data_IF_530976246631
#
_entry.id   IF_530976246631
#
_cell.length_a   1.000
_cell.length_b   1.000
_cell.length_c   1.000
_cell.angle_alpha   90.00
_cell.angle_beta   90.00
_cell.angle_gamma   90.00
#
_symmetry.space_group_name_H-M   'P 1'
#
loop_
_entity.id
_entity.type
_entity.pdbx_description
1 polymer ?
#
# COMPACT_ATOMS: atom_id res chain seq x y z
N UNK A 1 24.11 -100.00 -33.91
CA UNK A 1 23.80 -98.81 -32.85
C UNK A 1 22.08 -97.88 -33.43
N UNK A 2 21.37 -98.00 -32.80
CA UNK A 2 19.71 -97.44 -33.20
C UNK A 2 19.56 -96.49 -32.99
N UNK A 3 18.90 -96.08 -33.93
CA UNK A 3 18.89 -95.13 -34.68
C UNK A 3 17.43 -93.99 -33.86
N UNK A 4 17.35 -94.66 -32.57
CA UNK A 4 16.59 -94.11 -31.42
C UNK A 4 17.15 -93.40 -30.73
N UNK A 5 18.83 -94.05 -30.40
CA UNK A 5 19.16 -93.13 -29.75
C UNK A 5 19.98 -91.26 -30.17
N UNK A 6 20.39 -91.51 -31.52
CA UNK A 6 20.86 -90.07 -32.32
C UNK A 6 19.22 -89.22 -32.03
N UNK A 7 17.95 -89.68 -32.05
CA UNK A 7 16.66 -89.02 -32.30
C UNK A 7 16.71 -88.45 -31.08
N UNK A 8 16.89 -89.15 -30.32
CA UNK A 8 16.88 -88.38 -28.36
C UNK A 8 17.95 -87.69 -28.32
N UNK A 9 18.82 -87.68 -28.28
CA UNK A 9 20.21 -86.71 -28.40
C UNK A 9 20.11 -85.64 -28.85
N UNK A 10 19.05 -85.42 -30.27
CA UNK A 10 19.20 -84.13 -31.30
C UNK A 10 17.80 -83.58 -30.61
N UNK A 11 17.13 -84.17 -30.44
CA UNK A 11 16.09 -83.60 -29.45
C UNK A 11 16.30 -83.18 -28.17
N UNK A 12 17.50 -83.78 -27.27
CA UNK A 12 17.95 -83.28 -26.19
C UNK A 12 18.59 -81.65 -26.21
N UNK A 13 19.49 -81.57 -27.33
CA UNK A 13 20.30 -80.22 -27.95
C UNK A 13 18.89 -79.17 -28.39
N UNK A 14 18.01 -79.71 -29.12
CA UNK A 14 17.10 -78.83 -29.36
C UNK A 14 16.48 -78.12 -28.69
N UNK A 15 16.00 -78.81 -27.24
CA UNK A 15 15.08 -77.98 -25.69
C UNK A 15 16.73 -77.26 -25.42
N UNK A 16 17.49 -77.82 -25.24
CA UNK A 16 18.68 -76.74 -24.18
C UNK A 16 19.01 -75.86 -25.30
N UNK A 17 18.97 -75.60 -26.56
CA UNK A 17 19.01 -74.40 -27.54
C UNK A 17 17.90 -73.55 -26.94
N UNK A 18 16.78 -74.12 -27.47
CA UNK A 18 15.38 -73.54 -27.18
C UNK A 18 15.36 -72.62 -25.87
N UNK A 19 15.14 -73.46 -24.60
CA UNK A 19 15.54 -72.66 -23.36
C UNK A 19 16.77 -71.90 -22.89
N UNK A 20 17.62 -72.07 -23.71
CA UNK A 20 18.91 -71.58 -23.44
C UNK A 20 18.53 -69.71 -24.04
N UNK A 21 17.70 -69.56 -25.42
CA UNK A 21 17.57 -68.51 -26.16
C UNK A 21 16.10 -68.16 -25.69
N UNK A 22 15.45 -68.46 -24.43
CA UNK A 22 13.96 -67.78 -23.66
C UNK A 22 14.75 -67.84 -22.76
N UNK A 23 16.18 -68.19 -21.85
CA UNK A 23 16.83 -67.54 -20.96
C UNK A 23 17.15 -66.35 -21.28
N UNK A 24 17.84 -66.32 -22.14
CA UNK A 24 18.37 -65.28 -22.66
C UNK A 24 17.22 -63.65 -23.00
N UNK A 25 16.39 -64.11 -23.65
CA UNK A 25 15.13 -63.10 -24.24
C UNK A 25 14.85 -62.78 -22.56
N UNK A 26 14.58 -63.75 -22.00
CA UNK A 26 13.78 -62.98 -20.90
C UNK A 26 15.18 -62.21 -19.69
N UNK A 27 16.32 -62.17 -19.82
CA UNK A 27 17.15 -61.43 -19.19
C UNK A 27 17.55 -60.37 -19.61
N UNK A 28 17.71 -60.04 -20.81
CA UNK A 28 17.70 -59.46 -21.62
C UNK A 28 16.71 -57.91 -21.72
N UNK A 29 14.76 -58.71 -21.73
CA UNK A 29 14.14 -58.03 -21.28
C UNK A 29 14.00 -57.09 -19.81
N UNK A 30 14.27 -58.15 -18.60
CA UNK A 30 14.47 -57.93 -17.30
C UNK A 30 14.90 -56.95 -17.07
N UNK A 31 16.37 -56.76 -18.40
CA UNK A 31 17.23 -55.40 -17.85
C UNK A 31 17.14 -54.38 -18.88
N UNK A 32 16.38 -54.22 -19.75
CA UNK A 32 15.37 -53.14 -20.68
C UNK A 32 14.32 -52.64 -19.69
N UNK A 33 13.08 -53.39 -18.77
CA UNK A 33 12.66 -52.90 -17.54
C UNK A 33 13.35 -52.26 -17.12
N UNK A 34 14.14 -52.52 -16.31
CA UNK A 34 14.71 -51.93 -15.46
C UNK A 34 15.16 -50.47 -15.64
N UNK A 35 16.17 -50.24 -17.28
CA UNK A 35 16.80 -49.00 -17.37
C UNK A 35 15.46 -48.44 -17.90
N UNK A 36 14.44 -48.58 -18.37
CA UNK A 36 13.00 -47.95 -18.38
C UNK A 36 12.62 -47.52 -17.34
N UNK A 37 12.52 -48.36 -15.78
CA UNK A 37 11.96 -48.15 -15.14
C UNK A 37 13.08 -46.81 -14.10
N UNK A 38 14.32 -47.04 -14.07
CA UNK A 38 15.36 -46.31 -14.05
C UNK A 38 14.86 -44.00 -14.48
N UNK A 39 15.09 -44.89 -15.81
CA UNK A 39 14.92 -43.54 -16.53
C UNK A 39 13.48 -42.93 -16.65
N UNK A 40 12.39 -43.58 -16.23
CA UNK A 40 11.02 -43.21 -15.49
C UNK A 40 11.27 -42.26 -14.08
N UNK A 41 12.09 -42.53 -13.57
CA UNK A 41 12.16 -42.68 -12.32
C UNK A 41 13.06 -40.63 -11.85
N UNK A 42 14.07 -40.74 -12.93
CA UNK A 42 14.49 -39.80 -13.49
C UNK A 42 13.95 -38.92 -14.04
N UNK A 43 13.12 -38.74 -15.17
CA UNK A 43 12.00 -37.84 -15.45
C UNK A 43 11.21 -37.19 -14.48
N UNK A 44 10.41 -38.17 -13.64
CA UNK A 44 9.47 -38.19 -12.49
C UNK A 44 10.41 -36.93 -11.55
N UNK A 45 11.43 -37.48 -11.33
CA UNK A 45 12.32 -36.21 -10.46
C UNK A 45 13.00 -34.83 -10.65
N UNK A 46 12.53 -35.62 -11.95
CA UNK A 46 13.10 -33.55 -12.50
C UNK A 46 11.97 -33.09 -13.26
N UNK A 47 11.15 -33.33 -13.37
CA UNK A 47 9.82 -32.87 -13.40
C UNK A 47 9.14 -32.64 -12.24
N UNK A 48 9.40 -33.20 -11.21
CA UNK A 48 9.14 -32.40 -9.83
C UNK A 48 9.83 -31.02 -9.28
N UNK A 49 11.20 -31.57 -9.61
CA UNK A 49 12.62 -30.42 -9.67
C UNK A 49 12.13 -28.81 -10.62
N UNK A 50 11.43 -29.04 -11.45
CA UNK A 50 11.41 -28.32 -12.38
C UNK A 50 9.65 -27.20 -12.11
N UNK A 51 8.45 -28.24 -11.45
CA UNK A 51 7.48 -27.65 -11.42
C UNK A 51 7.51 -27.07 -9.77
N UNK A 52 8.82 -27.50 -8.57
CA UNK A 52 9.16 -26.26 -7.58
C UNK A 52 9.82 -25.48 -8.29
N UNK A 53 10.88 -25.69 -9.09
CA UNK A 53 11.72 -24.14 -9.35
C UNK A 53 10.73 -23.11 -10.25
N UNK A 54 9.89 -23.47 -11.15
CA UNK A 54 9.00 -22.70 -11.81
C UNK A 54 8.24 -22.17 -10.36
N UNK A 55 7.04 -22.52 -9.67
CA UNK A 55 6.68 -21.79 -8.52
C UNK A 55 7.71 -21.11 -7.13
N UNK A 56 8.87 -21.06 -7.71
CA UNK A 56 9.29 -20.29 -7.21
C UNK A 56 10.08 -19.16 -7.64
N UNK A 57 9.89 -19.20 -9.00
CA UNK A 57 9.99 -18.27 -9.73
C UNK A 57 9.02 -17.55 -9.83
N UNK A 58 8.02 -18.02 -9.97
CA UNK A 58 6.45 -17.21 -9.98
C UNK A 58 6.34 -16.22 -8.54
N UNK A 59 6.77 -16.80 -7.74
CA UNK A 59 6.86 -16.46 -6.30
C UNK A 59 7.66 -15.07 -6.24
N UNK A 60 8.54 -15.43 -6.32
CA UNK A 60 9.52 -14.06 -6.79
C UNK A 60 9.69 -13.36 -7.89
N UNK A 61 8.59 -13.30 -8.16
CA UNK A 61 8.27 -12.26 -9.74
C UNK A 61 7.38 -11.73 -9.11
N UNK A 62 6.08 -12.39 -8.18
CA UNK A 62 4.80 -11.41 -7.47
C UNK A 62 5.24 -10.68 -6.73
N UNK A 63 6.77 -10.87 -5.80
CA UNK A 63 7.35 -10.33 -4.56
C UNK A 63 7.83 -9.08 -5.63
N UNK A 64 8.76 -9.43 -6.49
CA UNK A 64 9.53 -8.30 -7.31
C UNK A 64 8.64 -7.25 -8.13
N UNK A 65 7.36 -7.50 -7.94
CA UNK A 65 5.91 -6.83 -8.73
C UNK A 65 5.39 -5.90 -7.34
N UNK A 66 5.35 -6.53 -5.99
CA UNK A 66 5.08 -5.70 -4.93
C UNK A 66 6.28 -4.63 -4.84
N UNK A 67 7.28 -5.30 -4.48
CA UNK A 67 8.05 -4.09 -4.15
C UNK A 67 8.47 -2.89 -4.69
N UNK A 68 8.34 -3.13 -5.98
CA UNK A 68 8.15 -1.88 -7.07
C UNK A 68 7.26 -0.86 -7.36
N UNK A 69 5.73 -1.73 -6.77
CA UNK A 69 4.81 -0.82 -6.45
C UNK A 69 4.79 -0.08 -5.39
N UNK A 70 5.65 -0.87 -4.19
CA UNK A 70 5.60 -0.50 -3.11
C UNK A 70 6.75 0.91 -3.05
N UNK A 71 7.70 1.16 -3.58
CA UNK A 71 8.58 1.70 -3.74
C UNK A 71 7.57 3.15 -4.65
N UNK A 72 7.49 2.76 -5.78
CA UNK A 72 6.77 3.52 -6.41
C UNK A 72 6.12 4.75 -5.99
N UNK A 73 5.21 3.96 -4.60
CA UNK A 73 3.74 5.01 -3.96
C UNK A 73 5.33 5.61 -2.86
N UNK A 74 5.92 5.21 -1.94
CA UNK A 74 7.10 5.80 -1.29
C UNK A 74 8.10 6.72 -1.70
N UNK A 75 8.43 6.56 -3.08
CA UNK A 75 8.65 7.70 -4.30
C UNK A 75 7.89 9.15 -4.36
N UNK A 76 6.32 8.75 -4.24
CA UNK A 76 5.32 9.63 -4.51
C UNK A 76 5.33 10.58 -3.40
N UNK A 77 5.11 9.47 -2.09
CA UNK A 77 4.97 10.53 -0.79
C UNK A 77 5.98 11.29 -0.47
N UNK A 78 7.46 10.35 -0.95
CA UNK A 78 8.63 11.23 -0.35
C UNK A 78 8.55 12.32 -1.37
N UNK A 79 7.84 12.77 -2.36
CA UNK A 79 7.47 14.13 -3.31
C UNK A 79 6.57 15.28 -2.79
N UNK A 80 5.56 14.36 -2.32
CA UNK A 80 4.56 15.48 -1.75
C UNK A 80 4.04 14.84 -0.30
N UNK A 81 5.05 15.27 0.62
CA UNK A 81 4.87 14.16 2.13
C UNK A 81 3.46 15.41 2.73
N UNK A 82 3.46 14.35 3.55
CA UNK A 82 1.70 14.60 4.41
C UNK A 82 2.35 14.80 5.80
N UNK A 83 2.42 15.95 5.97
CA UNK A 83 2.67 15.98 7.77
C UNK A 83 1.95 16.25 8.69
N UNK A 84 1.92 16.20 9.93
CA UNK A 84 1.28 16.39 10.98
C UNK A 84 1.49 17.79 11.47
N UNK A 85 0.39 18.44 11.57
CA UNK A 85 1.26 20.19 12.23
C UNK A 85 0.39 20.50 13.38
N UNK A 86 -1.19 20.08 13.41
CA UNK A 86 -1.58 19.98 15.05
C UNK A 86 -2.76 18.90 14.80
N UNK A 87 -2.49 17.89 15.63
CA UNK A 87 -3.10 16.38 15.85
C UNK A 87 -3.77 16.51 17.31
N UNK A 88 -3.01 17.07 18.05
CA UNK A 88 -3.61 16.84 20.01
C UNK A 88 -3.36 18.08 20.67
N UNK A 89 -4.44 18.40 21.42
CA UNK A 89 -3.76 18.93 22.77
C UNK A 89 -2.72 18.36 23.77
N UNK A 90 -2.42 17.00 23.36
CA UNK A 90 -2.19 16.07 23.83
C UNK A 90 -2.84 14.82 23.64
N UNK A 91 -3.88 15.21 23.81
CA UNK A 91 -5.12 14.07 23.42
C UNK A 91 -6.80 15.26 22.88
N UNK A 92 -7.87 14.50 23.69
CA UNK A 92 -8.97 14.87 22.85
C UNK A 92 -8.98 16.63 23.46
N UNK A 93 -9.15 17.24 23.63
CA UNK A 93 -8.99 19.15 23.71
C UNK A 93 -10.35 19.60 24.53
N UNK A 94 -10.23 19.88 25.44
CA UNK A 94 -11.70 21.12 25.88
C UNK A 94 -11.85 22.52 24.78
N UNK A 95 -12.80 22.51 24.30
CA UNK A 95 -13.28 23.75 23.59
C UNK A 95 -14.46 24.62 24.28
N UNK A 96 -14.17 25.72 24.44
CA UNK A 96 -15.52 27.01 25.07
C UNK A 96 -16.29 28.09 24.62
N UNK A 97 -17.53 27.91 25.00
CA UNK A 97 -18.18 29.34 24.68
C UNK A 97 -16.75 30.36 24.69
N UNK A 98 -16.70 31.09 23.94
CA UNK A 98 -15.37 32.32 23.72
C UNK A 98 -14.07 31.79 23.82
N UNK A 99 -14.17 30.72 23.81
CA UNK A 99 -12.54 30.15 23.28
C UNK A 99 -12.11 29.59 21.88
N UNK A 100 -11.12 29.90 21.30
CA UNK A 100 -10.84 29.55 20.23
C UNK A 100 -9.60 28.82 20.15
N UNK A 101 -9.56 28.03 19.01
CA UNK A 101 -8.44 27.41 18.69
C UNK A 101 -7.24 27.82 17.02
N UNK A 102 -6.75 28.33 17.37
CA UNK A 102 -5.63 28.64 16.04
C UNK A 102 -4.50 28.26 15.57
N UNK A 103 -4.36 28.40 14.40
CA UNK A 103 -2.94 27.79 14.13
C UNK A 103 -2.80 28.51 12.11
N UNK A 104 -1.27 28.21 12.41
CA UNK A 104 -0.84 28.67 11.40
C UNK A 104 -1.56 28.20 9.65
N UNK A 105 -1.01 28.74 8.35
CA UNK A 105 -1.04 28.46 7.20
C UNK A 105 0.35 28.30 7.09
N UNK A 106 1.29 27.17 6.48
CA UNK A 106 2.31 27.44 5.69
C UNK A 106 2.47 27.96 4.70
N UNK A 107 3.01 28.60 3.78
CA UNK A 107 3.75 28.63 2.90
C UNK A 107 3.81 27.27 1.91
N UNK A 108 4.00 27.19 0.86
CA UNK A 108 4.14 25.40 0.30
C UNK A 108 3.12 24.53 0.91
N UNK A 109 2.25 24.36 1.19
CA UNK A 109 1.51 23.27 1.62
C UNK A 109 0.31 23.98 1.23
N UNK A 110 -0.12 22.89 1.24
CA UNK A 110 -2.07 22.40 1.59
C UNK A 110 -2.22 22.33 2.73
N UNK A 111 -2.95 22.84 3.74
CA UNK A 111 -3.78 22.74 5.03
C UNK A 111 -4.55 21.92 4.64
N UNK A 112 -4.68 21.24 5.51
CA UNK A 112 -5.91 19.37 5.50
C UNK A 112 -6.36 19.53 6.80
N UNK A 113 -7.38 20.04 6.81
CA UNK A 113 -8.15 20.60 8.42
C UNK A 113 -9.21 19.53 8.37
N UNK A 114 -8.74 18.67 9.28
CA UNK A 114 -9.97 17.04 9.96
C UNK A 114 -10.02 17.81 11.50
N UNK A 115 -11.18 17.18 11.68
CA UNK A 115 -11.28 17.39 13.23
C UNK A 115 -12.85 16.58 13.50
N UNK A 116 -13.02 15.76 14.58
CA UNK A 116 -13.84 15.54 15.19
C UNK A 116 -14.37 16.27 16.47
N UNK A 117 -15.87 16.25 16.97
CA UNK A 117 -15.71 16.93 18.02
C UNK A 117 -17.67 17.19 18.68
N UNK A 118 -17.41 16.91 20.03
CA UNK A 118 -19.04 16.44 20.85
C UNK A 118 -20.35 17.61 20.57
N UNK A 119 -19.50 18.76 19.81
CA UNK A 119 -20.40 19.97 19.97
C UNK A 119 -20.05 20.58 18.47
N UNK A 120 -21.39 21.42 18.18
CA UNK A 120 -21.04 22.09 16.88
C UNK A 120 -19.44 22.67 17.03
N UNK A 121 -18.96 22.98 15.82
CA UNK A 121 -17.95 23.97 15.95
C UNK A 121 -17.89 24.08 14.46
N UNK A 122 -17.39 25.85 14.36
CA UNK A 122 -17.51 26.18 13.35
C UNK A 122 -16.16 26.81 13.06
N UNK A 123 -15.36 26.70 11.60
CA UNK A 123 -13.56 26.97 11.17
C UNK A 123 -13.69 27.83 10.37
N UNK A 124 -12.98 28.72 10.36
CA UNK A 124 -12.56 29.90 9.39
C UNK A 124 -11.13 29.40 9.20
N UNK A 125 -10.89 30.31 7.73
CA UNK A 125 -9.49 30.57 7.46
C UNK A 125 -9.45 32.28 7.29
N UNK A 126 -8.83 32.71 7.65
CA UNK A 126 -8.39 34.16 7.89
C UNK A 126 -7.08 34.65 7.42
N UNK A 127 -7.31 35.62 6.34
CA UNK A 127 -5.69 36.64 6.17
C UNK A 127 -5.14 36.95 8.08
N UNK A 128 -3.77 37.06 7.99
CA UNK A 128 -3.58 38.27 9.24
C UNK A 128 -3.82 39.31 9.56
N UNK A 129 -4.45 39.88 8.70
CA UNK A 129 -5.66 41.24 8.63
C UNK A 129 -7.22 40.93 9.54
N UNK A 130 -7.76 40.11 8.77
CA UNK A 130 -9.14 39.50 9.19
C UNK A 130 -9.07 38.81 10.99
N UNK A 131 -7.75 38.11 10.91
CA UNK A 131 -7.72 37.65 12.35
C UNK A 131 -7.67 38.68 13.23
N UNK A 132 -6.77 40.00 13.26
CA UNK A 132 -6.53 41.30 13.85
C UNK A 132 -8.41 41.78 14.33
N UNK A 133 -8.69 41.93 13.30
CA UNK A 133 -10.22 42.11 13.42
C UNK A 133 -11.28 41.05 14.39
N UNK A 134 -10.76 40.05 13.93
CA UNK A 134 -11.74 39.17 14.67
C UNK A 134 -11.07 38.95 16.23
N UNK A 135 -9.97 39.19 16.47
CA UNK A 135 -9.19 38.72 18.09
C UNK A 135 -9.67 39.80 18.63
N UNK A 136 -9.52 41.50 18.10
CA UNK A 136 -9.84 42.57 19.00
C UNK A 136 -11.57 42.51 18.87
N UNK A 137 -12.23 41.96 18.16
CA UNK A 137 -13.52 42.01 18.31
C UNK A 137 -13.99 40.98 19.41
N UNK A 138 -13.54 40.46 20.06
CA UNK A 138 -13.57 39.33 21.19
C UNK A 138 -14.70 38.07 20.23
N UNK A 139 -13.58 37.67 19.08
CA UNK A 139 -13.74 36.58 18.65
C UNK A 139 -15.29 36.76 17.84
N UNK A 140 -15.81 37.59 17.68
CA UNK A 140 -16.92 38.29 17.02
C UNK A 140 -16.85 38.08 15.29
N UNK A 141 -17.49 36.81 14.49
CA UNK A 141 -17.30 36.80 12.75
C UNK A 141 -17.78 37.90 12.33
N UNK A 142 -18.90 38.73 12.71
CA UNK A 142 -19.21 40.14 12.07
C UNK A 142 -18.28 41.22 12.63
N UNK A 143 -17.27 41.32 12.60
CA UNK A 143 -16.06 42.30 12.86
C UNK A 143 -15.59 42.14 11.80
N UNK A 144 -15.39 40.77 11.22
CA UNK A 144 -14.43 40.54 10.28
C UNK A 144 -15.23 41.12 8.87
N UNK A 145 -14.28 41.53 8.35
CA UNK A 145 -14.57 42.18 6.78
C UNK A 145 -13.97 41.16 5.48
N UNK A 146 -14.04 41.29 4.42
CA UNK A 146 -14.14 41.03 2.96
C UNK A 146 -13.91 39.31 2.83
N UNK A 147 -13.76 39.04 1.92
CA UNK A 147 -14.14 37.39 1.87
C UNK A 147 -13.06 36.26 2.46
N UNK A 148 -13.52 35.46 3.11
CA UNK A 148 -12.71 34.66 3.90
C UNK A 148 -13.67 33.45 3.63
N UNK A 149 -12.75 32.05 4.33
CA UNK A 149 -13.30 31.15 4.19
C UNK A 149 -13.68 30.32 5.38
N UNK A 150 -14.98 30.32 5.48
CA UNK A 150 -15.90 29.98 6.61
C UNK A 150 -16.61 28.37 6.07
N UNK A 151 -16.63 27.69 7.12
CA UNK A 151 -16.88 26.25 7.26
C UNK A 151 -18.55 25.93 8.09
N UNK A 152 -19.47 25.71 7.77
CA UNK A 152 -20.85 25.36 8.49
C UNK A 152 -20.29 25.10 9.84
N UNK A 153 -21.07 25.28 11.05
CA UNK A 153 -21.10 24.38 12.32
C UNK A 153 -21.02 22.78 12.63
N UNK A 154 -20.19 22.21 12.48
CA UNK A 154 -20.21 20.77 12.32
C UNK A 154 -18.96 19.84 13.51
N UNK A 155 -19.78 19.05 14.03
CA UNK A 155 -19.22 18.10 14.72
C UNK A 155 -18.67 17.16 13.93
N UNK A 156 -17.87 17.37 12.67
CA UNK A 156 -16.81 16.95 11.69
C UNK A 156 -16.73 17.17 10.35
N UNK A 157 -15.32 17.65 10.76
CA UNK A 157 -15.02 18.69 9.12
C UNK A 157 -14.03 18.16 8.68
N UNK A 158 -13.71 17.65 7.40
CA UNK A 158 -12.81 17.57 6.66
C UNK A 158 -12.24 17.80 5.36
N UNK A 159 -11.88 18.84 5.26
CA UNK A 159 -11.53 20.06 4.32
C UNK A 159 -10.07 20.22 4.16
N UNK A 160 -9.71 20.81 2.58
CA UNK A 160 -8.49 21.30 2.57
C UNK A 160 -8.75 22.72 1.80
N UNK A 161 -7.81 23.38 2.41
CA UNK A 161 -7.20 25.07 2.03
C UNK A 161 -5.90 24.91 1.36
N UNK A 162 -6.00 25.66 -0.05
CA UNK A 162 -5.19 25.49 -1.32
C UNK A 162 -4.27 26.80 -1.23
N UNK A 163 -5.20 28.06 -0.82
CA UNK A 163 -4.08 29.38 -1.09
C UNK A 163 -2.55 29.05 -0.34
N UNK A 164 -2.39 28.38 1.01
CA UNK A 164 -1.82 28.13 1.42
C UNK A 164 -0.16 27.70 0.24
N UNK A 165 -0.23 27.09 -0.44
CA UNK A 165 0.45 26.50 -1.73
C UNK A 165 1.55 27.82 -2.02
N UNK A 166 1.21 29.23 -2.00
CA UNK A 166 2.48 30.10 -2.54
C UNK A 166 2.00 31.11 -1.72
N UNK A 167 2.05 30.77 -0.36
CA UNK A 167 1.25 32.18 0.58
C UNK A 167 0.97 31.62 2.22
N UNK A 168 1.58 32.04 2.96
CA UNK A 168 1.88 32.06 4.56
C UNK A 168 0.94 33.24 4.67
N UNK A 169 0.03 34.01 4.34
CA UNK A 169 -0.63 35.11 4.90
C UNK A 169 -2.22 34.46 5.56
N UNK A 170 -1.92 33.49 6.19
CA UNK A 170 -3.22 32.86 6.53
C UNK A 170 -3.45 32.02 7.99
N UNK A 171 -4.12 32.46 8.67
CA UNK A 171 -4.55 31.73 10.03
C UNK A 171 -5.33 30.52 10.26
N UNK A 172 -6.04 29.18 10.15
CA UNK A 172 -6.73 28.74 10.76
C UNK A 172 -7.56 28.92 11.96
N UNK A 173 -8.74 28.73 12.31
CA UNK A 173 -9.15 29.37 13.40
C UNK A 173 -10.37 28.30 13.37
N UNK A 174 -10.81 27.72 14.74
CA UNK A 174 -11.79 26.91 15.41
C UNK A 174 -12.79 27.17 16.54
N UNK A 175 -13.93 27.65 16.53
CA UNK A 175 -14.51 28.23 17.48
C UNK A 175 -15.79 27.35 18.03
N UNK A 176 -16.26 27.47 18.95
CA UNK A 176 -17.50 26.66 19.75
C UNK A 176 -18.71 27.44 20.11
N UNK A 177 -19.82 27.58 19.94
CA UNK A 177 -20.62 28.35 21.00
C UNK A 177 -21.19 27.92 22.22
N UNK A 178 -20.60 26.83 22.75
CA UNK A 178 -20.70 25.99 23.70
C UNK A 178 -19.67 24.98 24.02
N UNK A 179 -19.58 24.96 25.42
CA UNK A 179 -18.17 23.61 26.26
C UNK A 179 -18.64 22.50 25.52
N UNK A 180 -17.27 21.91 24.91
CA UNK A 180 -17.62 20.30 24.62
C UNK A 180 -16.23 20.18 24.20
N UNK A 181 -15.64 18.89 23.87
CA UNK A 181 -14.45 18.35 23.31
C UNK A 181 -14.04 18.31 21.79
N UNK A 182 -12.97 18.75 21.43
CA UNK A 182 -12.29 18.59 20.05
C UNK A 182 -11.29 17.60 19.94
N UNK A 183 -11.15 16.87 19.03
CA UNK A 183 -10.33 15.62 18.74
C UNK A 183 -8.95 16.16 17.06
N UNK A 184 -8.69 17.31 16.93
CA UNK A 184 -7.99 17.75 15.70
C UNK A 184 -7.22 16.88 15.46
N UNK A 185 -7.42 16.66 13.97
CA UNK A 185 -6.23 16.21 12.87
C UNK A 185 -5.83 17.16 12.08
N UNK A 186 -5.07 18.18 12.22
CA UNK A 186 -4.86 18.70 11.19
C UNK A 186 -3.05 18.65 10.83
N UNK A 187 -3.25 18.68 9.44
CA UNK A 187 -2.08 18.34 8.80
C UNK A 187 -1.90 19.05 7.18
N UNK A 188 -0.67 19.01 6.90
CA UNK A 188 -0.27 19.79 5.70
C UNK A 188 0.48 18.80 4.40
N UNK A 189 -0.07 18.86 3.62
CA UNK A 189 0.60 18.35 2.22
C UNK A 189 1.56 19.12 1.62
N UNK A 190 2.53 19.04 1.54
CA UNK A 190 3.65 19.85 0.65
C UNK A 190 3.18 19.95 -1.20
N UNK A 191 2.67 20.83 -1.21
CA UNK A 191 2.36 21.30 -2.32
C UNK A 191 2.57 22.59 -3.05
N UNK A 192 3.67 22.98 -3.19
CA UNK A 192 4.46 24.42 -3.87
C UNK A 192 3.76 24.75 -5.27
N UNK A 193 3.19 26.02 -5.22
CA UNK A 193 2.56 26.56 -6.24
C UNK A 193 3.68 27.13 -7.05
N UNK A 194 3.49 27.27 -8.04
CA UNK A 194 4.69 28.02 -9.23
C UNK A 194 4.36 29.57 -9.46
N UNK A 195 3.35 29.87 -8.52
CA UNK A 195 3.07 31.36 -8.40
C UNK A 195 2.42 31.77 -7.23
N UNK A 196 2.71 32.62 -6.82
CA UNK A 196 1.64 33.55 -5.54
C UNK A 196 0.55 32.96 -5.88
N UNK A 197 -0.59 32.70 -4.95
CA UNK A 197 -1.63 31.98 -4.07
C UNK A 197 -2.62 33.24 -3.25
N UNK A 198 -3.85 33.26 -3.38
CA UNK A 198 -4.51 33.88 -2.87
C UNK A 198 -3.93 35.58 -2.50
N UNK A 199 -4.32 35.53 -1.31
CA UNK A 199 -3.87 37.28 -0.35
C UNK A 199 -2.57 37.78 -1.05
N UNK A 200 -1.67 36.60 -1.18
CA UNK A 200 -0.27 37.04 -1.65
C UNK A 200 -0.31 36.93 -3.02
N UNK A 201 -1.44 37.15 -4.15
CA UNK A 201 -1.50 36.68 -5.43
C UNK A 201 -2.14 38.48 -5.66
N UNK A 202 -2.66 39.06 -4.48
CA UNK A 202 -3.37 40.19 -4.83
C UNK A 202 -2.56 41.65 -4.34
N UNK A 203 -1.21 41.12 -3.58
CA UNK A 203 -0.46 42.38 -3.07
C UNK A 203 0.77 42.59 -4.01
#
# INVERSE_FOLDING_TARGET
MTPLRLAGAAAALVIVLLGGLLAFAALDDARAHRDLAREAGQVHDLGGQLVVARGQRDDLTSQLTALRAQNATLQAEARNPTLSMWNACGGPCTIGPDAVRVGSVPDTFQLLLTFTADVPVRSYVFTFHQWTQFDSCGFAVRCVTGAYQAFDAATSVDTTFADGEGCSAYVWVIQADRAGTIVPNVRVRYQPADHPTGACAAS
#
